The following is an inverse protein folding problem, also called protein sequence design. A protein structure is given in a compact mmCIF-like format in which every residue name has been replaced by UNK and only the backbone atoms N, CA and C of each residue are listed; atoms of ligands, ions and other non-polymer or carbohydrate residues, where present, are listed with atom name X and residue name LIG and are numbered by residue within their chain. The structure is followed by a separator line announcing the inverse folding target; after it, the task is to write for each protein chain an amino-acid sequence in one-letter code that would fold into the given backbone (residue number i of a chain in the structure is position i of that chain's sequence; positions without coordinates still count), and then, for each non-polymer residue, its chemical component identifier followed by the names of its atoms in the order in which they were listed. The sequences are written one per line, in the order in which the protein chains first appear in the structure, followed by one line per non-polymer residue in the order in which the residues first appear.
data_IF_167071240214
#
_entry.id   IF_167071240214
#
_cell.length_a   1.000
_cell.length_b   1.000
_cell.length_c   1.000
_cell.angle_alpha   90.00
_cell.angle_beta   90.00
_cell.angle_gamma   90.00
#
_symmetry.space_group_name_H-M   'P 1'
#
loop_
_entity.id
_entity.type
_entity.pdbx_description
1 polymer ?
#
# COMPACT_ATOMS: atom_id res chain seq x y z
N UNK A 1 1.64 -46.47 2.64
CA UNK A 1 1.83 -45.19 3.85
C UNK A 1 2.99 -44.26 3.58
N UNK A 2 4.05 -45.00 3.56
CA UNK A 2 5.53 -44.28 3.37
C UNK A 2 5.50 -43.20 2.26
N UNK A 3 4.96 -43.39 0.88
CA UNK A 3 4.59 -42.35 -0.48
C UNK A 3 3.92 -40.98 -0.05
N UNK A 4 2.72 -41.43 0.82
CA UNK A 4 1.77 -40.30 1.05
C UNK A 4 2.21 -39.44 2.47
N UNK A 5 2.88 -39.64 3.45
CA UNK A 5 3.44 -38.80 4.31
C UNK A 5 4.80 -38.63 3.33
N UNK A 6 5.71 -38.48 2.52
CA UNK A 6 6.45 -37.77 1.59
C UNK A 6 5.43 -36.86 0.80
N UNK A 7 4.19 -37.24 0.14
CA UNK A 7 3.50 -36.46 -0.42
C UNK A 7 2.59 -34.80 0.07
N UNK A 8 2.25 -34.91 1.71
CA UNK A 8 1.85 -34.31 2.57
C UNK A 8 2.62 -33.53 3.37
N UNK A 9 4.31 -33.76 3.72
CA UNK A 9 5.59 -33.12 3.85
C UNK A 9 5.98 -32.12 2.79
N UNK A 10 5.69 -32.15 1.28
CA UNK A 10 6.27 -31.41 0.72
C UNK A 10 5.15 -30.40 0.11
N UNK A 11 3.46 -30.68 0.14
CA UNK A 11 2.27 -29.67 0.37
C UNK A 11 2.14 -29.06 1.12
N UNK A 12 3.05 -29.22 2.56
CA UNK A 12 2.90 -28.31 3.89
C UNK A 12 4.50 -27.54 3.97
N UNK A 13 5.71 -27.49 2.93
CA UNK A 13 6.96 -26.98 3.11
C UNK A 13 6.06 -25.54 1.68
N UNK A 14 5.40 -25.93 0.72
CA UNK A 14 4.70 -24.60 0.21
C UNK A 14 4.00 -23.78 0.46
N UNK A 15 3.39 -23.62 1.68
CA UNK A 15 2.63 -23.44 2.66
C UNK A 15 3.17 -21.85 2.91
N UNK A 16 4.56 -21.87 3.29
CA UNK A 16 5.38 -21.06 3.87
C UNK A 16 5.70 -19.97 3.41
N UNK A 17 5.47 -19.93 2.32
CA UNK A 17 6.15 -18.01 1.58
C UNK A 17 4.77 -17.04 1.78
N UNK A 18 4.38 -16.91 3.40
CA UNK A 18 4.15 -15.82 3.82
C UNK A 18 5.31 -14.73 3.28
N UNK A 19 5.03 -13.65 2.38
CA UNK A 19 6.03 -12.97 2.37
C UNK A 19 5.78 -11.93 2.89
N UNK A 20 7.38 -11.50 3.82
CA UNK A 20 7.57 -10.17 5.09
C UNK A 20 6.56 -9.14 4.09
N UNK A 21 5.21 -8.70 4.38
CA UNK A 21 4.80 -7.44 4.10
C UNK A 21 5.40 -6.05 4.87
N UNK A 22 6.25 -5.61 4.11
CA UNK A 22 7.38 -4.54 4.45
C UNK A 22 6.47 -3.21 4.62
N UNK A 23 5.12 -3.18 4.31
CA UNK A 23 4.01 -2.29 4.24
C UNK A 23 3.24 -2.02 5.77
N UNK A 24 3.67 -0.82 6.05
CA UNK A 24 2.23 -0.57 7.18
C UNK A 24 1.61 0.36 7.14
N UNK A 25 0.58 0.23 7.78
CA UNK A 25 -0.37 2.08 7.75
C UNK A 25 0.18 2.50 9.07
N UNK A 26 0.34 3.42 9.20
CA UNK A 26 1.03 3.97 10.15
C UNK A 26 0.18 4.96 10.82
N UNK A 27 -0.71 6.16 10.33
CA UNK A 27 -1.80 7.13 10.43
C UNK A 27 -2.74 6.38 9.82
N UNK A 28 -3.95 6.43 10.55
CA UNK A 28 -5.33 5.90 9.84
C UNK A 28 -6.41 6.57 10.38
N UNK A 29 -7.41 7.30 10.08
CA UNK A 29 -8.40 8.00 9.96
C UNK A 29 -9.66 7.40 9.65
N UNK A 30 -10.80 7.61 9.70
CA UNK A 30 -11.97 7.38 9.48
C UNK A 30 -12.86 8.59 9.84
N UNK A 31 -14.24 8.63 8.99
CA UNK A 31 -14.82 9.08 9.75
C UNK A 31 -15.88 8.31 10.43
N UNK A 32 -16.29 8.92 11.56
CA UNK A 32 -17.77 8.09 12.57
C UNK A 32 -18.94 7.84 12.29
N UNK A 33 -19.40 8.66 11.31
CA UNK A 33 -20.63 9.05 11.00
C UNK A 33 -20.84 7.97 9.63
N UNK A 34 -19.34 7.61 8.99
CA UNK A 34 -19.83 7.08 7.78
C UNK A 34 -19.44 5.39 7.75
N UNK A 35 -19.48 4.97 9.56
CA UNK A 35 -19.43 3.80 9.28
C UNK A 35 -20.44 3.18 9.37
N UNK A 36 -21.14 2.31 8.71
CA UNK A 36 -22.08 1.46 8.58
C UNK A 36 -22.95 2.42 7.72
N UNK A 37 -23.05 3.54 7.39
CA UNK A 37 -23.74 4.24 6.74
C UNK A 37 -23.68 4.24 4.94
N UNK A 38 -22.10 4.56 5.03
CA UNK A 38 -21.34 4.58 3.21
C UNK A 38 -21.33 2.89 3.37
N UNK A 39 -21.14 2.82 2.06
CA UNK A 39 -20.75 1.06 1.42
C UNK A 39 -20.65 1.49 0.08
N UNK A 40 -19.56 1.22 -0.61
CA UNK A 40 -19.50 1.99 -2.18
C UNK A 40 -19.92 -0.01 -3.06
N UNK A 41 -20.22 1.11 -3.75
CA UNK A 41 -20.37 -0.45 -4.63
C UNK A 41 -19.84 -0.19 -6.36
N UNK A 42 -19.29 1.31 -6.74
CA UNK A 42 -18.14 1.46 -8.15
C UNK A 42 -17.34 2.47 -7.36
N UNK A 43 -16.21 2.11 -7.68
CA UNK A 43 -15.27 3.27 -6.85
C UNK A 43 -14.03 3.70 -8.55
N UNK A 44 -13.56 4.91 -8.10
CA UNK A 44 -13.04 5.12 -8.82
C UNK A 44 -11.43 5.03 -8.52
N UNK A 45 -10.48 4.69 -8.80
CA UNK A 45 -8.54 4.07 -8.38
C UNK A 45 -8.07 5.65 -9.02
N UNK A 46 -7.95 6.25 -8.38
CA UNK A 46 -6.98 7.59 -9.08
C UNK A 46 -5.65 8.02 -8.04
N UNK A 47 -4.29 7.43 -9.04
CA UNK A 47 -3.10 7.66 -8.66
C UNK A 47 -2.67 8.58 -8.94
N UNK A 48 -2.33 9.83 -8.17
CA UNK A 48 -1.76 11.44 -8.39
C UNK A 48 -0.04 10.86 -8.73
N UNK A 49 0.34 11.34 -9.99
CA UNK A 49 1.76 11.71 -10.15
C UNK A 49 1.98 12.25 -11.49
N UNK A 50 3.37 12.69 -11.67
CA UNK A 50 3.55 13.42 -12.85
C UNK A 50 3.98 12.27 -13.85
N UNK A 51 4.01 11.47 -13.54
CA UNK A 51 4.26 10.01 -14.57
C UNK A 51 3.21 9.47 -14.89
N UNK A 52 3.01 9.35 -16.43
CA UNK A 52 1.57 8.69 -16.44
C UNK A 52 1.36 7.24 -16.63
N UNK A 53 2.72 6.80 -16.76
CA UNK A 53 3.18 5.30 -16.72
C UNK A 53 3.05 4.75 -14.98
N UNK A 54 4.04 5.24 -14.27
CA UNK A 54 3.22 5.18 -12.89
C UNK A 54 1.55 5.28 -12.31
N UNK A 55 1.44 6.57 -13.01
CA UNK A 55 -0.29 6.75 -12.94
C UNK A 55 -1.01 5.62 -13.20
N UNK A 56 -0.91 5.32 -14.37
CA UNK A 56 -1.58 3.82 -14.83
C UNK A 56 -1.33 2.57 -14.41
N UNK A 57 -0.41 2.39 -13.83
CA UNK A 57 0.29 0.97 -13.39
C UNK A 57 -0.53 1.15 -12.15
N UNK A 58 0.00 2.25 -11.30
CA UNK A 58 -0.26 1.98 -10.15
C UNK A 58 -2.08 2.21 -10.11
N UNK A 59 -2.96 3.01 -10.69
CA UNK A 59 -4.03 2.61 -10.94
C UNK A 59 -5.03 1.10 -11.11
N UNK A 60 -3.68 0.38 -11.82
CA UNK A 60 -4.38 -0.85 -12.02
C UNK A 60 -3.90 -1.76 -10.90
N UNK A 61 -2.71 -1.37 -10.31
CA UNK A 61 -2.59 -2.54 -9.22
C UNK A 61 -3.31 -2.14 -7.97
N UNK A 62 -4.08 -1.12 -8.16
CA UNK A 62 -5.08 -0.75 -6.94
C UNK A 62 -6.43 -1.31 -7.00
N UNK A 63 -7.08 -1.11 -8.24
CA UNK A 63 -8.35 -1.72 -9.07
C UNK A 63 -8.17 -3.36 -8.63
N UNK A 64 -7.14 -4.12 -8.42
CA UNK A 64 -6.45 -5.77 -8.86
C UNK A 64 -6.93 -5.74 -7.49
N UNK A 65 -6.94 -5.02 -6.47
CA UNK A 65 -6.87 -5.12 -5.09
C UNK A 65 -8.36 -5.08 -4.34
N UNK A 66 -9.40 -4.66 -5.10
CA UNK A 66 -11.13 -4.87 -4.68
C UNK A 66 -11.42 -6.02 -5.73
N UNK A 67 -11.71 -6.99 -4.92
CA UNK A 67 -12.46 -8.09 -4.68
C UNK A 67 -13.92 -8.03 -4.44
N UNK A 68 -14.71 -8.09 -4.85
CA UNK A 68 -16.50 -7.90 -4.45
C UNK A 68 -17.01 -6.56 -4.58
N UNK A 69 -16.49 -5.33 -5.01
CA UNK A 69 -16.63 -4.39 -5.22
C UNK A 69 -16.03 -3.57 -6.22
N UNK A 70 -16.84 -3.36 -7.33
CA UNK A 70 -16.88 -2.68 -8.90
C UNK A 70 -15.40 -1.51 -8.71
N UNK A 71 -14.75 -1.44 -9.21
CA UNK A 71 -13.29 -0.50 -9.32
C UNK A 71 -12.69 -0.27 -10.75
N UNK A 72 -12.60 0.49 -10.88
CA UNK A 72 -12.47 0.96 -12.15
C UNK A 72 -11.15 2.26 -12.25
N UNK A 73 -10.10 2.04 -13.03
CA UNK A 73 -9.13 2.92 -12.99
C UNK A 73 -9.24 4.26 -13.63
N UNK A 74 -9.15 5.53 -13.01
CA UNK A 74 -9.36 7.00 -13.31
C UNK A 74 -8.92 7.15 -14.96
N UNK A 75 -7.64 6.78 -15.24
CA UNK A 75 -7.62 6.84 -17.04
C UNK A 75 -8.54 6.35 -17.85
N UNK A 76 -8.78 5.19 -17.53
CA UNK A 76 -10.13 4.73 -17.97
C UNK A 76 -11.48 5.61 -18.31
N UNK A 77 -11.79 6.28 -17.56
CA UNK A 77 -13.11 6.95 -17.33
C UNK A 77 -12.56 8.66 -17.31
N UNK A 78 -12.12 8.83 -17.22
CA UNK A 78 -11.74 10.61 -17.07
C UNK A 78 -10.19 11.06 -17.44
N UNK A 79 -9.89 12.26 -18.20
CA UNK A 79 -8.86 12.72 -18.94
C UNK A 79 -8.43 13.45 -17.36
N UNK A 80 -6.69 13.78 -17.47
CA UNK A 80 -6.36 14.74 -16.12
C UNK A 80 -7.08 16.30 -16.39
N UNK A 81 -7.04 16.71 -17.72
CA UNK A 81 -7.85 17.69 -17.52
C UNK A 81 -9.21 17.93 -17.35
N UNK A 82 -10.65 17.21 -17.41
CA UNK A 82 -11.51 17.01 -17.65
C UNK A 82 -11.57 16.95 -15.68
N UNK A 83 -10.85 16.00 -14.92
CA UNK A 83 -10.27 16.49 -13.82
C UNK A 83 -10.58 17.18 -12.73
N UNK A 84 -9.60 18.06 -13.66
CA UNK A 84 -9.84 19.35 -13.05
C UNK A 84 -10.79 20.81 -12.90
N UNK A 85 -11.77 20.23 -13.68
CA UNK A 85 -13.06 20.60 -13.93
C UNK A 85 -14.11 19.84 -13.43
N UNK A 86 -14.53 20.15 -11.74
CA UNK A 86 -15.87 19.83 -11.29
C UNK A 86 -16.49 19.48 -11.76
N UNK A 87 -17.37 20.57 -12.54
CA UNK A 87 -18.72 20.09 -12.90
C UNK A 87 -18.91 19.04 -14.23
N UNK A 88 -17.54 18.91 -15.21
CA UNK A 88 -17.20 17.97 -16.01
C UNK A 88 -16.90 16.35 -15.35
N UNK A 89 -15.82 16.43 -14.33
CA UNK A 89 -15.75 15.48 -13.52
C UNK A 89 -16.89 14.34 -13.25
N UNK A 90 -17.60 15.37 -12.17
CA UNK A 90 -18.88 15.18 -11.56
C UNK A 90 -19.90 14.62 -12.54
N UNK A 91 -20.26 15.04 -13.64
CA UNK A 91 -20.96 14.01 -14.66
C UNK A 91 -20.75 13.20 -15.17
N UNK A 92 -19.53 13.26 -15.63
CA UNK A 92 -18.73 11.72 -16.35
C UNK A 92 -18.43 10.72 -15.13
N UNK A 93 -18.16 11.10 -13.59
CA UNK A 93 -18.00 9.95 -12.86
C UNK A 93 -19.71 9.54 -12.78
N UNK A 94 -21.05 10.53 -12.50
CA UNK A 94 -22.32 10.10 -12.37
C UNK A 94 -22.70 9.55 -13.67
N UNK A 95 -22.24 9.88 -14.46
CA UNK A 95 -22.87 8.80 -15.68
C UNK A 95 -22.34 7.35 -15.72
N UNK A 96 -21.21 7.11 -15.35
CA UNK A 96 -20.75 5.31 -14.97
C UNK A 96 -21.57 5.00 -13.55
N UNK A 97 -22.12 5.46 -12.76
CA UNK A 97 -22.20 4.97 -11.36
C UNK A 97 -21.06 4.93 -10.07
N UNK A 98 -20.04 6.06 -10.61
CA UNK A 98 -19.13 6.13 -9.28
C UNK A 98 -19.58 6.86 -8.29
N UNK A 99 -19.64 5.86 -7.34
CA UNK A 99 -20.30 6.47 -5.53
C UNK A 99 -19.10 6.77 -5.23
N UNK A 100 -18.04 6.43 -5.19
CA UNK A 100 -16.45 6.48 -4.46
C UNK A 100 -15.23 6.45 -5.21
N UNK A 101 -14.60 7.30 -4.15
CA UNK A 101 -12.92 7.75 -4.71
C UNK A 101 -12.25 7.39 -3.84
N UNK A 102 -11.46 6.32 -4.34
CA UNK A 102 -9.80 6.06 -3.85
C UNK A 102 -9.05 6.97 -4.40
N UNK A 103 -8.24 7.83 -3.28
CA UNK A 103 -7.14 8.87 -4.08
C UNK A 103 -5.76 7.76 -3.29
N UNK A 104 -4.16 7.48 -4.44
CA UNK A 104 -3.38 7.35 -3.82
C UNK A 104 -1.85 8.46 -4.33
N UNK A 105 -1.20 9.01 -3.15
CA UNK A 105 -0.24 10.20 -3.67
C UNK A 105 1.15 9.48 -3.31
N UNK A 106 2.42 9.71 -3.56
CA UNK A 106 3.79 9.71 -3.10
C UNK A 106 3.61 11.33 -2.12
N UNK A 107 3.88 11.09 -0.85
CA UNK A 107 4.35 11.82 0.18
C UNK A 107 5.79 12.17 0.14
N UNK A 108 6.59 10.85 0.21
CA UNK A 108 7.87 11.46 0.82
C UNK A 108 8.62 9.75 0.28
N UNK A 109 9.55 10.12 -0.07
CA UNK A 109 10.81 8.40 0.10
C UNK A 109 12.64 9.06 0.25
N UNK A 110 12.62 8.48 1.72
CA UNK A 110 13.52 8.55 2.52
C UNK A 110 14.52 7.70 2.48
N UNK A 111 15.96 8.20 2.42
CA UNK A 111 16.64 6.79 3.09
C UNK A 111 16.95 6.84 4.00
N UNK A 112 17.26 6.29 4.89
CA UNK A 112 17.70 6.29 6.25
C UNK A 112 18.85 4.85 6.12
N UNK A 113 20.17 5.26 6.51
CA UNK A 113 21.44 4.77 6.99
C UNK A 113 21.30 4.97 8.35
N UNK A 114 21.08 3.56 8.78
CA UNK A 114 21.61 2.50 9.85
C UNK A 114 23.10 1.94 10.26
N UNK A 115 23.79 2.21 11.15
CA UNK A 115 24.51 1.56 11.48
C UNK A 115 24.35 0.34 12.09
N UNK A 116 24.50 -0.86 12.25
CA UNK A 116 23.83 -1.84 12.85
C UNK A 116 25.23 -2.62 13.58
N UNK A 117 25.63 -2.30 14.95
CA UNK A 117 26.38 -2.96 15.77
C UNK A 117 26.32 -4.45 15.85
N UNK A 118 27.01 -5.36 15.82
CA UNK A 118 26.93 -6.65 16.28
C UNK A 118 26.30 -6.73 17.46
N UNK A 119 25.84 -8.26 17.84
CA UNK A 119 25.19 -8.34 18.86
C UNK A 119 26.06 -9.30 19.64
N UNK A 120 26.99 -9.16 20.86
CA UNK A 120 28.03 -9.62 21.20
C UNK A 120 27.29 -9.75 23.11
N UNK A 121 27.00 -11.19 23.40
CA UNK A 121 26.49 -11.67 24.25
C UNK A 121 27.76 -11.93 25.90
N UNK A 122 28.66 -11.35 25.19
CA UNK A 122 29.96 -11.52 25.85
C UNK A 122 31.07 -10.62 26.25
N UNK A 123 31.47 -10.37 26.92
CA UNK A 123 32.66 -9.16 27.33
C UNK A 123 33.62 -9.24 26.33
N UNK A 124 34.17 -10.48 26.27
CA UNK A 124 35.25 -10.82 25.19
C UNK A 124 34.75 -11.08 23.89
N UNK A 125 33.69 -11.23 23.32
CA UNK A 125 32.76 -11.07 21.83
C UNK A 125 32.85 -9.58 21.40
N UNK A 126 32.55 -8.94 22.39
CA UNK A 126 32.56 -7.28 22.29
C UNK A 126 33.87 -6.72 22.33
N UNK A 127 34.99 -7.07 23.07
CA UNK A 127 35.85 -6.56 22.62
C UNK A 127 36.82 -6.80 21.42
N UNK A 128 36.88 -8.16 21.34
CA UNK A 128 37.62 -8.80 19.93
C UNK A 128 36.75 -7.93 18.85
N UNK A 129 35.93 -7.80 18.62
CA UNK A 129 34.82 -6.77 17.89
C UNK A 129 35.05 -5.70 17.94
N UNK A 130 35.17 -4.69 18.72
CA UNK A 130 34.93 -3.20 18.99
C UNK A 130 37.03 -3.01 18.84
N UNK A 131 37.54 -3.79 19.18
CA UNK A 131 39.02 -3.02 19.04
C UNK A 131 39.25 -3.00 17.58
N UNK A 132 38.96 -3.91 16.52
CA UNK A 132 39.49 -3.90 15.38
C UNK A 132 38.14 -3.35 14.86
N UNK A 133 37.09 -3.00 15.10
CA UNK A 133 36.26 -1.43 14.45
C UNK A 133 37.08 -0.12 14.64
N UNK A 134 37.79 0.12 15.69
CA UNK A 134 38.48 1.29 15.14
C UNK A 134 39.33 1.03 14.36
N UNK A 135 39.71 0.69 13.91
CA UNK A 135 40.09 0.31 12.15
C UNK A 135 40.16 0.08 11.33
N UNK A 136 38.17 -0.40 11.36
CA UNK A 136 37.63 -0.85 10.07
C UNK A 136 36.21 -0.62 10.66
N UNK A 137 35.66 0.64 9.94
CA UNK A 137 34.66 0.83 9.92
C UNK A 137 33.32 -0.63 9.73
N UNK A 138 32.63 -0.34 11.04
CA UNK A 138 31.17 -1.00 10.36
C UNK A 138 30.97 -1.06 9.07
N UNK A 139 29.50 -1.84 8.78
CA UNK A 139 29.24 -1.74 7.17
C UNK A 139 27.50 -1.09 7.64
N UNK A 140 27.43 0.07 6.57
CA UNK A 140 26.35 0.74 6.26
C UNK A 140 25.54 0.31 5.79
N UNK A 141 23.84 -0.10 6.19
CA UNK A 141 22.96 -0.35 5.56
C UNK A 141 21.43 1.02 5.24
N UNK A 142 21.68 0.50 4.47
CA UNK A 142 20.94 1.87 3.64
C UNK A 142 19.43 1.40 3.02
N UNK A 143 18.34 1.85 3.94
CA UNK A 143 17.03 1.49 3.72
C UNK A 143 16.34 2.50 3.14
N UNK A 144 15.52 2.26 2.32
CA UNK A 144 14.64 2.89 1.80
C UNK A 144 13.21 2.65 2.31
N UNK A 145 12.78 3.90 2.99
CA UNK A 145 11.28 4.51 3.15
C UNK A 145 10.43 4.94 2.02
N UNK A 146 9.52 4.29 1.99
CA UNK A 146 8.77 5.11 0.96
C UNK A 146 6.69 5.28 1.46
N UNK A 147 6.70 6.37 1.75
CA UNK A 147 5.42 7.06 2.34
C UNK A 147 4.78 7.39 1.20
N UNK A 148 3.34 6.81 1.04
CA UNK A 148 1.90 6.98 0.54
C UNK A 148 0.72 7.05 1.11
N UNK A 149 0.25 8.69 0.93
CA UNK A 149 -1.00 8.65 1.60
C UNK A 149 -2.20 8.72 0.62
N UNK A 150 -3.27 7.94 1.29
CA UNK A 150 -4.14 7.05 0.26
C UNK A 150 -5.68 7.68 1.32
N UNK A 151 -6.68 8.52 0.65
CA UNK A 151 -7.67 9.44 0.45
C UNK A 151 -9.04 8.47 -0.33
N UNK A 152 -10.18 8.02 0.92
CA UNK A 152 -11.45 7.75 -0.14
C UNK A 152 -12.74 8.91 0.64
N UNK A 153 -12.90 8.91 -0.65
CA UNK A 153 -13.94 10.79 -0.56
C UNK A 153 -15.67 9.50 -1.26
N UNK A 154 -16.43 9.88 -0.39
CA UNK A 154 -17.77 9.53 -0.87
C UNK A 154 -18.29 10.59 -1.92
N UNK A 155 -18.47 10.24 -3.02
CA UNK A 155 -19.05 11.37 -4.12
C UNK A 155 -20.32 11.73 -4.16
N UNK A 156 -21.16 11.11 -3.05
CA UNK A 156 -22.63 11.61 -2.91
C UNK A 156 -22.42 13.07 -2.23
N UNK A 157 -21.83 12.39 -1.06
CA UNK A 157 -21.88 13.83 -0.20
C UNK A 157 -20.64 14.72 0.16
N UNK A 158 -19.80 14.18 -0.91
CA UNK A 158 -18.59 15.08 -0.84
C UNK A 158 -17.81 15.11 -0.20
N UNK A 159 -17.46 14.10 0.19
CA UNK A 159 -16.79 14.14 1.59
C UNK A 159 -15.30 12.70 1.65
N UNK A 160 -14.40 13.05 2.63
CA UNK A 160 -13.79 12.49 2.68
C UNK A 160 -13.92 11.26 3.72
N UNK A 161 -14.25 9.98 4.16
CA UNK A 161 -14.71 8.93 5.03
C UNK A 161 -13.90 8.32 5.81
N UNK A 162 -12.49 8.33 4.97
CA UNK A 162 -11.07 7.75 5.52
C UNK A 162 -10.03 7.74 4.47
N UNK A 163 -8.75 7.89 5.54
CA UNK A 163 -7.66 8.50 5.25
C UNK A 163 -6.09 7.81 6.08
N UNK A 164 -5.30 7.53 5.40
CA UNK A 164 -4.34 6.61 5.71
C UNK A 164 -2.82 6.85 5.26
N UNK A 165 -2.28 6.95 5.96
CA UNK A 165 -0.46 6.75 5.41
C UNK A 165 -0.02 5.31 5.54
N UNK A 166 0.79 4.91 4.84
CA UNK A 166 1.30 3.83 4.63
C UNK A 166 3.02 4.14 4.32
N UNK A 167 3.87 3.43 5.40
CA UNK A 167 5.44 3.19 5.33
C UNK A 167 5.37 2.13 4.59
N UNK A 168 6.46 1.76 3.51
CA UNK A 168 6.83 0.57 2.80
C UNK A 168 8.67 0.86 2.79
N UNK A 169 8.70 -0.57 3.11
CA UNK A 169 10.59 -0.67 3.70
C UNK A 169 10.82 -1.04 2.34
N UNK A 170 11.93 -0.50 1.60
CA UNK A 170 12.70 -1.11 0.35
C UNK A 170 11.58 -1.87 -0.76
N UNK A 171 11.11 -1.16 -1.13
CA UNK A 171 9.86 -1.65 -2.17
C UNK A 171 10.95 -2.08 -3.34
N UNK A 172 10.40 -3.79 -4.15
CA UNK A 172 11.26 -4.02 -4.99
C UNK A 172 10.92 -3.29 -6.14
N UNK A 173 9.87 -2.62 -6.62
CA UNK A 173 9.35 -1.63 -7.66
C UNK A 173 7.98 -0.83 -7.25
N UNK A 174 7.56 0.07 -8.18
CA UNK A 174 6.07 1.14 -7.90
C UNK A 174 5.61 -0.19 -7.92
N UNK A 175 5.22 -1.22 -8.63
CA UNK A 175 3.95 -1.96 -9.01
C UNK A 175 4.02 -2.75 -7.58
N UNK A 176 4.90 -3.39 -6.96
CA UNK A 176 5.15 -3.99 -5.64
C UNK A 176 4.79 -2.90 -4.42
N UNK A 177 4.77 -2.02 -4.35
CA UNK A 177 4.82 -0.63 -3.35
C UNK A 177 2.98 -0.42 -3.86
N UNK A 178 2.40 -0.50 -4.71
CA UNK A 178 1.01 0.20 -4.93
C UNK A 178 0.41 -1.25 -4.96
N UNK A 179 0.82 -2.34 -5.33
CA UNK A 179 -0.17 -3.68 -4.79
C UNK A 179 -0.10 -4.02 -3.07
N UNK A 180 0.96 -3.95 -2.79
CA UNK A 180 1.25 -4.00 -0.79
C UNK A 180 0.71 -2.59 -0.41
N UNK A 181 0.11 -1.63 -0.68
CA UNK A 181 -0.27 -0.42 0.39
C UNK A 181 -1.92 -0.36 -0.66
N UNK A 182 -2.15 -0.96 -1.46
CA UNK A 182 -3.41 -1.24 -1.94
C UNK A 182 -3.82 -2.62 -1.13
N UNK A 183 -3.69 -3.27 -0.93
CA UNK A 183 -3.74 -4.81 0.00
C UNK A 183 -3.94 -4.59 1.24
N UNK A 184 -3.31 -3.47 1.89
CA UNK A 184 -3.36 -2.97 3.10
C UNK A 184 -4.73 -2.06 3.78
N UNK A 185 -4.94 -1.23 2.59
CA UNK A 185 -5.92 -0.24 2.63
C UNK A 185 -7.12 -1.08 1.92
N UNK A 186 -7.25 -1.70 1.00
CA UNK A 186 -8.68 -2.61 0.91
C UNK A 186 -8.92 -3.42 2.41
N UNK A 187 -7.74 -4.46 2.59
CA UNK A 187 -8.29 -4.72 3.81
C UNK A 187 -8.75 -4.10 4.66
N UNK A 188 -8.57 -3.00 5.42
CA UNK A 188 -8.59 -2.13 6.41
C UNK A 188 -10.28 -1.23 6.38
N UNK A 189 -10.49 -1.32 4.29
CA UNK A 189 -12.11 -0.60 3.70
C UNK A 189 -12.95 -1.79 4.07
N UNK A 190 -12.65 -3.20 3.81
CA UNK A 190 -13.47 -4.31 3.94
C UNK A 190 -13.70 -4.19 5.61
N UNK A 191 -13.02 -4.44 6.69
CA UNK A 191 -13.12 -4.36 7.91
C UNK A 191 -14.47 -3.51 8.41
N UNK A 192 -14.28 -2.29 7.70
CA UNK A 192 -14.72 -0.73 7.91
C UNK A 192 -15.92 -0.98 7.50
N UNK A 193 -16.23 -1.85 6.61
CA UNK A 193 -17.78 -2.37 5.58
C UNK A 193 -18.25 -1.22 4.59
N UNK A 194 -16.94 -0.31 4.19
CA UNK A 194 -17.18 0.36 2.87
C UNK A 194 -17.35 -0.40 1.50
N UNK A 195 -16.62 -1.41 1.59
CA UNK A 195 -16.04 -2.46 0.14
C UNK A 195 -16.63 -3.98 0.51
N UNK A 196 -16.99 -4.62 -0.39
CA UNK A 196 -16.61 -6.14 -0.18
C UNK A 196 -15.64 -6.94 -0.63
#
# INVERSE_FOLDING_TARGET
MRRAIILALVVAALASSAGCVNTQLVNVWSDPAARGSVRFTHVMALVISKDQVIQRVGEDALVAQFQGTRATAAYRLISNEDLRNRERANQSLKAVGIDGVVTMRLVNSTRMTTWLPGAYPTFWGYYGWAYPMVYSPGYLVTDQVVRLETDVYDLKDDKLVWAGMSDTFNPASTQSLVTEVSKSVVTQLKQLGFVQ
#
